data_IF_351626467853
#
_entry.id   IF_351626467853
#
_cell.length_a   1.000
_cell.length_b   1.000
_cell.length_c   1.000
_cell.angle_alpha   90.00
_cell.angle_beta   90.00
_cell.angle_gamma   90.00
#
_symmetry.space_group_name_H-M   'P 1'
#
loop_
_entity.id
_entity.type
_entity.pdbx_description
1 polymer ?
#
# COMPACT_ATOMS: atom_id res chain seq x y z
N UNK A 1 -8.10 12.47 18.08
CA UNK A 1 -7.29 11.07 18.94
C UNK A 1 -8.63 10.89 20.10
N UNK A 2 -8.92 9.35 20.36
CA UNK A 2 -9.81 9.48 21.48
C UNK A 2 -9.33 7.69 21.64
N UNK A 3 -9.38 8.01 23.42
CA UNK A 3 -9.20 6.42 24.05
C UNK A 3 -10.52 5.39 23.29
N UNK A 4 -9.07 4.32 23.32
CA UNK A 4 -10.40 3.12 22.67
C UNK A 4 -10.16 2.30 24.18
N UNK A 5 -9.27 1.48 24.14
CA UNK A 5 -8.85 1.40 25.71
C UNK A 5 -8.21 1.88 26.65
N UNK A 6 -8.35 2.25 27.72
CA UNK A 6 -7.08 3.17 28.82
C UNK A 6 -7.52 2.49 30.13
N UNK A 7 -6.22 2.52 31.06
CA UNK A 7 -6.78 2.14 32.29
C UNK A 7 -6.71 3.65 33.34
N UNK A 8 -6.97 3.55 34.69
CA UNK A 8 -7.30 4.93 35.40
C UNK A 8 -5.76 5.98 35.56
N UNK A 9 -5.07 5.49 34.62
CA UNK A 9 -3.63 6.43 34.66
C UNK A 9 -3.65 6.69 32.72
N UNK A 10 -4.67 6.60 32.69
CA UNK A 10 -4.49 6.89 31.22
C UNK A 10 -3.51 6.25 30.18
N UNK A 11 -3.18 5.00 30.37
CA UNK A 11 -2.31 4.17 30.16
C UNK A 11 -3.13 2.88 29.00
N UNK A 12 -3.35 2.66 27.50
CA UNK A 12 -3.54 1.79 27.24
C UNK A 12 -3.62 2.27 25.60
N UNK A 13 -4.55 1.63 24.46
CA UNK A 13 -5.09 2.09 23.30
C UNK A 13 -5.47 3.16 23.32
N UNK A 14 -5.00 3.82 22.20
CA UNK A 14 -5.67 5.04 21.70
C UNK A 14 -6.33 4.57 20.05
N UNK A 15 -6.81 5.48 19.52
CA UNK A 15 -7.15 5.51 17.88
C UNK A 15 -6.84 6.94 17.76
N UNK A 16 -6.28 7.36 16.40
CA UNK A 16 -5.58 8.19 15.57
C UNK A 16 -6.16 8.25 14.36
N UNK A 17 -7.45 9.10 14.12
CA UNK A 17 -7.36 9.50 12.95
C UNK A 17 -7.03 10.50 12.44
N UNK A 18 -6.39 10.77 10.96
CA UNK A 18 -6.07 11.54 10.23
C UNK A 18 -7.34 12.07 9.28
N UNK A 19 -7.55 13.71 9.46
CA UNK A 19 -8.70 14.32 8.54
C UNK A 19 -8.07 15.21 7.63
N UNK A 20 -8.68 14.74 6.59
CA UNK A 20 -7.90 14.99 4.68
C UNK A 20 -8.75 16.09 4.54
N UNK A 21 -9.97 16.70 5.33
CA UNK A 21 -10.79 17.16 4.24
C UNK A 21 -10.33 18.66 4.01
N UNK A 22 -10.30 19.65 2.87
CA UNK A 22 -9.82 20.72 2.53
C UNK A 22 -8.41 20.86 2.35
N UNK A 23 -7.64 20.34 2.41
CA UNK A 23 -6.34 19.90 2.63
C UNK A 23 -5.94 19.76 0.59
N UNK A 24 -4.88 21.08 0.25
CA UNK A 24 -4.15 20.69 -0.96
C UNK A 24 -3.29 19.53 -1.09
N UNK A 25 -3.37 19.17 -2.20
CA UNK A 25 -2.19 17.85 -2.62
C UNK A 25 -1.11 18.45 -2.23
N UNK A 26 -0.54 17.75 -1.86
CA UNK A 26 0.97 17.94 -1.07
C UNK A 26 1.42 16.84 0.12
N UNK A 27 2.52 16.55 0.46
CA UNK A 27 3.06 15.76 1.99
C UNK A 27 2.86 16.45 2.74
N UNK A 28 2.15 15.85 4.02
CA UNK A 28 2.30 16.72 4.80
C UNK A 28 2.59 15.75 6.14
N UNK A 29 3.58 16.34 7.24
CA UNK A 29 3.99 15.62 8.00
C UNK A 29 4.07 16.10 9.50
N UNK A 30 3.80 15.15 10.65
CA UNK A 30 3.32 15.75 11.57
C UNK A 30 4.08 14.71 12.65
N UNK A 31 4.12 14.79 14.28
CA UNK A 31 4.66 14.13 15.27
C UNK A 31 3.62 14.22 16.06
N UNK A 32 3.03 13.13 16.66
CA UNK A 32 2.62 12.49 18.01
C UNK A 32 3.32 12.99 18.78
N UNK A 33 2.99 13.26 20.14
CA UNK A 33 4.05 13.15 21.50
C UNK A 33 3.29 12.20 22.35
N UNK A 34 3.63 10.84 22.34
CA UNK A 34 3.40 10.00 23.34
C UNK A 34 4.18 10.54 25.01
N UNK A 35 3.37 10.91 26.33
CA UNK A 35 4.27 11.07 27.22
C UNK A 35 3.77 10.43 28.20
N UNK A 36 4.32 9.88 28.88
CA UNK A 36 4.67 8.77 30.33
C UNK A 36 5.26 9.73 31.79
N UNK A 37 4.95 9.17 32.51
CA UNK A 37 5.84 9.09 33.81
C UNK A 37 7.32 8.38 34.11
N UNK A 38 7.33 7.67 32.78
CA UNK A 38 8.71 7.19 32.62
C UNK A 38 9.96 7.87 31.42
N UNK A 39 9.03 7.97 30.37
CA UNK A 39 9.77 8.21 29.03
C UNK A 39 8.76 9.07 27.94
N UNK A 40 9.28 9.67 27.47
CA UNK A 40 8.39 10.54 26.12
C UNK A 40 9.34 9.23 24.95
N UNK A 41 7.61 9.22 23.93
CA UNK A 41 7.64 8.53 22.67
C UNK A 41 7.61 9.46 21.55
N UNK A 42 8.06 9.78 20.35
CA UNK A 42 7.68 10.65 19.41
C UNK A 42 7.26 9.45 18.63
N UNK A 43 6.36 9.80 17.66
CA UNK A 43 5.42 8.99 16.63
C UNK A 43 5.71 9.97 15.44
N UNK A 44 6.70 9.64 14.33
CA UNK A 44 6.69 10.70 13.39
C UNK A 44 5.14 9.90 12.66
N UNK A 45 4.88 10.80 12.19
CA UNK A 45 3.52 10.88 10.98
C UNK A 45 4.08 11.57 9.47
N UNK A 46 3.54 10.77 8.92
CA UNK A 46 3.51 10.89 7.16
C UNK A 46 2.55 11.15 6.49
N UNK A 47 1.25 11.86 5.88
CA UNK A 47 0.23 12.41 4.85
C UNK A 47 0.08 12.80 3.73
N UNK A 48 0.01 11.26 2.66
CA UNK A 48 -0.26 12.49 1.75
C UNK A 48 -1.47 12.70 1.12
N UNK A 49 -2.12 13.89 0.33
CA UNK A 49 -3.16 14.33 -0.47
C UNK A 49 -3.10 14.04 -1.93
N UNK A 50 -3.55 14.07 -2.16
CA UNK A 50 -3.51 13.40 -4.15
C UNK A 50 -5.26 13.49 -4.34
N UNK A 51 -5.20 14.77 -5.39
CA UNK A 51 -6.51 14.50 -6.13
C UNK A 51 -6.64 13.82 -6.46
N UNK A 52 -7.99 12.92 -6.68
CA UNK A 52 -8.87 11.64 -6.49
C UNK A 52 -9.17 12.00 -7.81
N UNK A 53 -10.12 13.04 -8.31
CA UNK A 53 -10.83 13.53 -8.96
C UNK A 53 -10.04 14.40 -10.26
N UNK A 54 -9.46 14.49 -10.64
CA UNK A 54 -8.83 14.73 -11.48
C UNK A 54 -7.54 13.28 -12.58
N UNK A 55 -7.46 12.22 -11.92
CA UNK A 55 -7.10 11.03 -12.12
C UNK A 55 -7.21 10.37 -13.76
N UNK A 56 -6.21 10.33 -14.57
CA UNK A 56 -6.43 9.01 -15.41
C UNK A 56 -6.79 7.71 -15.26
N UNK A 57 -7.94 7.26 -15.91
CA UNK A 57 -8.28 5.46 -15.64
C UNK A 57 -7.03 5.29 -15.91
N UNK A 58 -6.13 4.38 -15.41
CA UNK A 58 -5.17 3.46 -15.97
C UNK A 58 -6.00 1.97 -16.00
N UNK A 59 -7.17 1.60 -15.95
CA UNK A 59 -7.87 0.49 -16.76
C UNK A 59 -8.06 -0.30 -15.93
N UNK A 60 -8.13 -1.43 -16.77
CA UNK A 60 -8.22 -2.84 -15.24
C UNK A 60 -7.29 -2.88 -13.72
N UNK A 61 -7.75 -2.72 -13.16
CA UNK A 61 -6.75 -2.75 -11.83
C UNK A 61 -7.21 -4.24 -11.17
N UNK A 62 -5.84 -4.61 -10.37
CA UNK A 62 -6.09 -5.43 -9.64
C UNK A 62 -5.38 -4.97 -8.15
N UNK A 63 -6.52 -5.46 -7.29
CA UNK A 63 -6.19 -4.98 -5.90
C UNK A 63 -5.62 -6.10 -5.11
N UNK A 64 -5.36 -6.50 -4.43
CA UNK A 64 -4.36 -7.46 -4.05
C UNK A 64 -4.08 -6.95 -2.31
N UNK A 65 -4.52 -7.85 -1.42
CA UNK A 65 -4.45 -8.21 -0.01
C UNK A 65 -3.05 -9.63 0.40
N UNK A 66 -2.21 -9.19 0.78
CA UNK A 66 -1.17 -9.93 1.12
C UNK A 66 -0.28 -9.98 2.49
N UNK A 67 -0.60 -11.37 2.66
CA UNK A 67 0.17 -11.45 4.07
C UNK A 67 1.61 -11.20 3.93
N UNK A 68 2.46 -10.31 5.15
CA UNK A 68 3.51 -10.40 5.14
C UNK A 68 4.59 -11.16 5.57
N UNK A 69 3.68 -11.84 6.64
CA UNK A 69 4.46 -12.84 7.42
C UNK A 69 4.52 -13.64 6.28
N UNK A 70 3.78 -14.43 5.17
CA UNK A 70 3.89 -15.86 4.86
C UNK A 70 3.91 -15.47 3.49
N UNK A 71 4.05 -14.53 2.71
CA UNK A 71 3.81 -13.58 1.41
C UNK A 71 2.84 -14.36 0.33
N UNK A 72 2.02 -14.54 1.41
CA UNK A 72 0.58 -15.37 0.19
C UNK A 72 -0.72 -14.26 0.23
N UNK A 73 -1.07 -14.86 -0.90
CA UNK A 73 -2.40 -14.01 -1.34
C UNK A 73 -3.80 -13.86 -0.50
N UNK A 74 -4.09 -13.39 0.04
CA UNK A 74 -4.91 -13.22 0.99
C UNK A 74 -6.41 -13.62 0.23
N UNK A 75 -6.70 -12.08 -0.28
CA UNK A 75 -7.80 -12.28 -0.85
C UNK A 75 -7.14 -10.78 -2.23
N UNK A 76 -8.18 -11.00 -3.13
CA UNK A 76 -7.71 -10.01 -4.24
C UNK A 76 -9.36 -9.59 -5.00
N UNK A 77 -9.35 -8.56 -5.05
CA UNK A 77 -10.56 -7.74 -5.90
C UNK A 77 -9.90 -6.75 -7.26
N UNK A 78 -11.08 -6.53 -8.40
CA UNK A 78 -11.30 -6.05 -9.14
C UNK A 78 -11.70 -4.88 -9.29
N UNK A 79 -11.50 -3.84 -8.63
CA UNK A 79 -12.96 -2.73 -8.83
C UNK A 79 -12.90 -2.40 -9.73
N UNK A 80 -14.28 -1.23 -10.05
CA UNK A 80 -14.41 -0.69 -11.49
C UNK A 80 -14.39 0.50 -11.20
N UNK A 81 -13.51 1.21 -12.07
CA UNK A 81 -13.33 2.78 -11.61
C UNK A 81 -14.56 3.39 -12.12
N UNK A 82 -14.77 4.63 -11.42
CA UNK A 82 -15.21 5.60 -11.61
C UNK A 82 -15.03 7.09 -11.28
N UNK A 83 -14.58 7.74 -12.63
CA UNK A 83 -13.61 9.05 -12.89
C UNK A 83 -11.96 8.56 -12.42
N UNK A 84 -11.64 7.43 -12.98
CA UNK A 84 -10.54 7.09 -12.14
C UNK A 84 -10.14 6.69 -10.77
N UNK A 85 -11.36 6.61 -10.07
CA UNK A 85 -10.70 6.25 -8.94
C UNK A 85 -12.01 4.62 -8.71
N UNK A 86 -10.66 3.93 -7.88
CA UNK A 86 -11.07 2.65 -7.75
C UNK A 86 -11.42 1.90 -5.89
N UNK A 87 -12.74 2.33 -5.86
CA UNK A 87 -13.26 2.08 -4.52
C UNK A 87 -13.36 0.16 -4.38
N UNK A 88 -12.75 0.12 -2.89
CA UNK A 88 -12.83 -1.32 -2.45
C UNK A 88 -13.15 -1.39 -1.28
N UNK A 89 -13.59 -2.78 -0.68
CA UNK A 89 -13.42 -3.18 0.89
C UNK A 89 -13.37 -4.77 0.62
N UNK A 90 -12.37 -5.24 1.56
CA UNK A 90 -12.21 -6.11 1.83
C UNK A 90 -13.06 -6.86 3.14
N UNK A 91 -13.94 -8.22 3.48
CA UNK A 91 -14.64 -8.74 4.46
C UNK A 91 -13.58 -9.75 4.73
N UNK A 92 -14.00 -9.62 6.36
CA UNK A 92 -13.55 -10.83 7.18
C UNK A 92 -12.30 -11.29 7.29
N UNK A 93 -11.58 -9.90 7.04
CA UNK A 93 -9.58 -10.16 6.91
C UNK A 93 -9.53 -10.43 8.46
N UNK A 94 -8.46 -11.55 8.83
CA UNK A 94 -8.58 -11.84 9.88
C UNK A 94 -7.54 -10.63 10.42
N UNK A 95 -6.94 -10.49 11.95
CA UNK A 95 -6.21 -9.54 12.77
C UNK A 95 -4.78 -9.93 11.93
N UNK A 96 -4.03 -9.30 11.57
CA UNK A 96 -3.09 -9.79 11.28
C UNK A 96 -2.13 -8.29 10.43
N UNK A 97 -0.86 -8.78 9.94
CA UNK A 97 0.04 -8.13 8.95
C UNK A 97 0.21 -7.91 7.62
N UNK A 98 -0.37 -6.70 6.98
CA UNK A 98 -0.80 -6.73 5.21
C UNK A 98 0.19 -5.97 4.22
N UNK A 99 0.07 -6.60 3.17
CA UNK A 99 0.58 -5.39 2.41
C UNK A 99 -0.43 -5.14 1.15
N UNK A 100 -1.19 -3.84 1.11
CA UNK A 100 -1.85 -3.68 -0.23
C UNK A 100 -1.16 -3.19 -1.01
N UNK A 101 -2.01 -3.88 -2.41
CA UNK A 101 -0.74 -3.59 -3.66
C UNK A 101 -1.81 -3.38 -4.68
N UNK A 102 -2.01 -2.67 -5.67
CA UNK A 102 -2.76 -2.36 -6.73
C UNK A 102 -2.41 -2.25 -7.91
N UNK A 103 -2.34 -2.45 -9.42
CA UNK A 103 -1.77 -2.85 -10.35
C UNK A 103 -2.54 -3.10 -11.71
N UNK A 104 -1.87 -2.77 -12.66
CA UNK A 104 -2.71 -3.31 -14.05
C UNK A 104 -1.74 -4.85 -14.10
N UNK A 105 -2.46 -5.46 -14.94
CA UNK A 105 -1.73 -6.68 -15.86
C UNK A 105 -1.78 -6.82 -17.43
N UNK A 106 -1.38 -6.18 -18.18
CA UNK A 106 -1.54 -5.24 -19.30
C UNK A 106 -0.80 -6.42 -20.20
N UNK A 107 0.09 -7.02 -19.89
CA UNK A 107 0.36 -8.30 -20.78
C UNK A 107 -0.04 -9.78 -20.20
N UNK A 108 -0.94 -10.26 -19.84
CA UNK A 108 -2.17 -11.43 -19.25
C UNK A 108 -0.99 -12.13 -18.87
N UNK A 109 0.19 -11.93 -17.62
CA UNK A 109 0.54 -13.06 -17.31
C UNK A 109 0.57 -13.35 -16.29
N UNK A 110 0.15 -13.34 -15.49
CA UNK A 110 -0.83 -13.14 -13.96
C UNK A 110 0.25 -12.49 -13.36
N UNK A 111 0.82 -11.87 -13.42
CA UNK A 111 2.04 -10.48 -12.36
C UNK A 111 1.39 -9.35 -12.75
N UNK A 112 1.55 -8.47 -11.80
CA UNK A 112 0.51 -6.92 -11.67
C UNK A 112 2.02 -6.26 -11.22
N UNK A 113 2.16 -5.26 -11.43
CA UNK A 113 3.17 -4.13 -11.37
C UNK A 113 4.47 -4.34 -11.84
N UNK A 114 4.62 -5.14 -13.18
CA UNK A 114 5.67 -5.31 -13.84
C UNK A 114 6.17 -3.36 -14.70
N UNK A 115 7.15 -3.81 -15.70
CA UNK A 115 7.64 -2.74 -16.22
C UNK A 115 6.49 -2.48 -17.30
N UNK A 116 6.47 -1.23 -17.06
CA UNK A 116 5.25 -0.65 -18.01
C UNK A 116 3.85 -0.24 -17.44
N UNK A 117 3.52 -0.97 -16.36
CA UNK A 117 2.24 -1.41 -15.91
C UNK A 117 2.16 -0.18 -15.17
N UNK A 118 1.10 0.29 -14.86
CA UNK A 118 0.31 0.77 -13.33
C UNK A 118 0.53 0.14 -11.66
N UNK A 119 0.83 1.05 -11.17
CA UNK A 119 0.88 0.11 -10.12
C UNK A 119 1.03 1.36 -8.70
N UNK A 120 0.86 1.08 -7.68
CA UNK A 120 0.37 1.56 -6.41
C UNK A 120 0.65 0.58 -5.45
N UNK A 121 1.29 1.19 -4.09
CA UNK A 121 1.24 -0.05 -2.56
C UNK A 121 0.75 1.53 -1.68
N UNK A 122 0.24 0.36 -0.29
CA UNK A 122 -0.30 1.24 0.48
C UNK A 122 0.93 1.36 1.44
N UNK A 123 1.59 2.35 1.55
CA UNK A 123 3.09 2.92 2.57
C UNK A 123 2.86 3.20 3.18
N UNK A 124 2.80 2.91 4.98
CA UNK A 124 3.15 3.79 5.96
C UNK A 124 4.30 4.23 6.12
N UNK A 125 4.70 5.11 6.36
CA UNK A 125 6.25 5.88 6.82
C UNK A 125 7.04 5.32 7.62
N UNK A 126 6.35 5.44 8.82
CA UNK A 126 6.92 4.71 9.95
C UNK A 126 7.78 3.26 10.31
N UNK A 127 6.95 2.14 8.88
CA UNK A 127 7.23 0.88 8.93
C UNK A 127 7.20 0.86 7.68
N UNK A 128 8.23 0.85 6.69
CA UNK A 128 7.93 0.94 4.80
C UNK A 128 7.18 -0.45 4.77
N UNK A 129 5.82 -0.67 4.33
CA UNK A 129 5.65 -2.25 4.07
C UNK A 129 4.31 -2.82 4.68
N UNK A 130 3.91 -1.76 5.90
CA UNK A 130 3.10 -2.69 6.76
C UNK A 130 1.65 -2.04 7.34
N UNK A 131 0.72 -2.52 6.79
CA UNK A 131 -0.66 -2.59 7.34
C UNK A 131 -1.09 -3.45 8.90
N UNK A 132 -1.02 -3.07 9.70
CA UNK A 132 -1.55 -3.79 11.25
C UNK A 132 -3.24 -3.27 11.32
N UNK A 133 -3.51 -4.86 10.92
CA UNK A 133 -5.22 -5.07 11.11
C UNK A 133 -5.41 -5.72 12.71
N UNK A 134 -5.63 -4.87 13.36
CA UNK A 134 -6.04 -5.09 14.80
C UNK A 134 -7.99 -4.75 14.86
N UNK A 135 -8.12 -4.02 13.98
CA UNK A 135 -9.64 -3.63 13.74
C UNK A 135 -9.68 -3.23 12.48
N UNK A 136 -11.25 -3.18 12.32
CA UNK A 136 -11.86 -2.57 10.83
C UNK A 136 -10.75 -1.21 10.64
N UNK A 137 -10.47 -1.00 9.09
CA UNK A 137 -9.88 0.29 8.95
C UNK A 137 -10.73 1.04 7.72
N UNK A 138 -10.69 2.27 7.39
CA UNK A 138 -10.89 3.31 6.59
C UNK A 138 -10.35 4.03 6.29
N UNK A 139 -10.39 4.87 5.18
CA UNK A 139 -9.81 5.48 4.58
C UNK A 139 -7.98 5.26 3.98
N UNK A 140 -8.19 4.48 3.25
CA UNK A 140 -6.87 3.28 3.06
C UNK A 140 -6.79 4.15 1.56
N UNK A 141 -6.04 5.44 0.97
CA UNK A 141 -6.22 5.59 0.19
C UNK A 141 -4.56 6.10 -0.65
N UNK A 142 -4.23 5.51 -1.72
CA UNK A 142 -2.78 5.63 -2.03
C UNK A 142 -2.83 5.65 -4.00
N UNK A 143 -1.97 6.55 -4.46
CA UNK A 143 -2.09 6.37 -5.68
C UNK A 143 -2.03 5.44 -6.51
N UNK A 144 -2.42 5.19 -7.74
CA UNK A 144 -1.86 4.09 -8.81
C UNK A 144 -1.39 4.87 -9.89
N UNK A 145 -0.05 4.72 -10.88
CA UNK A 145 0.50 5.38 -11.70
C UNK A 145 1.64 4.50 -12.16
N UNK A 146 1.77 4.68 -13.63
CA UNK A 146 2.71 4.54 -14.25
C UNK A 146 4.39 5.23 -13.84
N UNK A 147 5.50 4.10 -13.63
CA UNK A 147 6.69 4.34 -13.31
C UNK A 147 7.06 4.79 -14.48
N UNK A 148 7.55 6.02 -15.01
CA UNK A 148 7.92 6.40 -16.01
C UNK A 148 9.99 6.37 -15.38
N UNK A 149 10.44 5.96 -16.00
CA UNK A 149 12.19 5.64 -15.67
C UNK A 149 12.60 6.77 -17.63
N UNK A 150 12.43 8.00 -17.28
CA UNK A 150 12.93 8.39 -18.47
C UNK A 150 14.49 8.88 -18.60
N UNK A 151 15.15 7.49 -19.19
CA UNK A 151 16.65 7.95 -19.26
C UNK A 151 17.30 8.66 -20.01
N UNK A 152 17.93 9.67 -19.56
CA UNK A 152 18.36 10.71 -20.34
C UNK A 152 19.43 9.99 -21.32
N UNK A 153 18.97 10.17 -22.75
CA UNK A 153 19.92 9.27 -23.63
C UNK A 153 21.11 9.86 -23.91
N UNK A 154 22.10 9.50 -23.43
CA UNK A 154 23.82 9.30 -23.79
C UNK A 154 23.62 8.38 -24.42
N UNK A 155 24.23 9.12 -26.03
CA UNK A 155 24.45 7.87 -27.15
C UNK A 155 26.10 7.42 -26.71
N UNK A 156 26.01 6.33 -26.30
CA UNK A 156 27.38 5.62 -26.22
C UNK A 156 26.40 4.00 -26.10
N UNK A 157 27.17 3.28 -27.25
CA UNK A 157 26.80 1.84 -27.90
C UNK A 157 26.61 0.77 -26.68
N UNK A 158 26.20 -0.04 -26.40
CA UNK A 158 25.74 -1.45 -25.83
C UNK A 158 26.09 -1.91 -24.43
N UNK A 159 25.11 -2.22 -23.64
CA UNK A 159 24.62 -3.67 -23.54
C UNK A 159 23.82 -4.08 -23.16
N UNK A 160 22.94 -5.03 -23.09
CA UNK A 160 21.70 -5.49 -22.58
C UNK A 160 21.98 -6.11 -21.73
N UNK A 161 21.33 -5.46 -20.44
CA UNK A 161 21.06 -6.56 -18.78
C UNK A 161 19.41 -6.39 -18.80
N UNK A 162 19.33 -8.00 -18.67
CA UNK A 162 18.24 -8.42 -18.61
C UNK A 162 17.26 -7.82 -17.33
N UNK A 163 16.63 -7.58 -17.99
CA UNK A 163 15.54 -6.69 -16.02
C UNK A 163 14.86 -7.83 -15.44
N UNK A 164 15.30 -8.45 -14.51
CA UNK A 164 14.56 -9.28 -13.98
C UNK A 164 13.24 -8.87 -13.53
N UNK A 165 12.33 -9.44 -14.02
CA UNK A 165 11.05 -8.70 -13.38
C UNK A 165 10.81 -9.29 -11.79
N UNK A 166 9.84 -8.32 -11.32
CA UNK A 166 9.68 -8.17 -9.93
C UNK A 166 8.13 -8.21 -9.34
N UNK A 167 7.51 -8.68 -10.52
CA UNK A 167 5.80 -8.63 -10.37
C UNK A 167 5.45 -9.25 -9.32
N UNK A 168 4.10 -8.91 -8.73
CA UNK A 168 3.39 -9.65 -7.75
C UNK A 168 2.11 -10.71 -8.21
N UNK A 169 2.02 -12.15 -8.09
CA UNK A 169 1.32 -12.93 -8.58
C UNK A 169 -0.25 -12.64 -8.12
N UNK A 170 -1.32 -12.68 -8.88
CA UNK A 170 -2.00 -12.00 -9.00
C UNK A 170 -3.45 -13.70 -8.61
N UNK A 171 -2.72 -15.16 -8.18
CA UNK A 171 -3.27 -16.18 -7.71
C UNK A 171 -2.51 -16.74 -6.94
N UNK A 172 -3.19 -17.20 -6.29
CA UNK A 172 -2.69 -18.62 -5.27
C UNK A 172 -1.83 -19.22 -5.76
N UNK A 173 -0.66 -19.29 -6.30
CA UNK A 173 -0.10 -20.87 -6.43
C UNK A 173 0.23 -21.96 -5.58
N UNK A 174 0.30 -22.94 -6.35
CA UNK A 174 0.28 -23.86 -4.95
C UNK A 174 1.39 -24.03 -5.04
N UNK A 175 1.82 -23.90 -3.97
CA UNK A 175 3.39 -24.33 -3.39
C UNK A 175 3.75 -25.56 -4.42
N UNK A 176 4.96 -24.97 -4.94
CA UNK A 176 5.59 -26.43 -5.99
C UNK A 176 6.44 -26.42 -4.65
N UNK A 177 6.82 -27.53 -4.10
CA UNK A 177 7.36 -28.54 -3.45
C UNK A 177 8.87 -28.16 -3.90
N UNK A 178 9.50 -27.67 -3.11
CA UNK A 178 11.24 -27.92 -3.64
C UNK A 178 11.78 -28.87 -3.17
N UNK A 179 11.97 -29.81 -3.77
CA UNK A 179 12.23 -31.24 -3.98
C UNK A 179 14.15 -30.90 -3.67
N UNK A 180 14.59 -31.05 -2.59
CA UNK A 180 15.75 -31.23 -2.36
C UNK A 180 16.18 -32.46 -3.08
N UNK A 181 17.33 -32.67 -4.09
CA UNK A 181 17.79 -34.01 -3.91
C UNK A 181 19.06 -33.79 -3.07
#
# INVERSE_FOLDING_TARGET
>A
MASVNVDSNNLGTYRIMVDRSGLPDGIYSGQITAQSSVNTINISVIMTVGDLSSGGDVGFVYLLLIDNNTGSLVDALAPQPVNGVYSFTFSNVPAGNYSLIAGTDADNDDFICDAGEACGTYITLDNPIQLDVISDLSNLDFPIGYSVALQTITTTDEDAAETTSIGQPRTREPQSKAVFR
#
